data_IF_795646940635
#
_entry.id   IF_795646940635
#
_cell.length_a   1.000
_cell.length_b   1.000
_cell.length_c   1.000
_cell.angle_alpha   90.00
_cell.angle_beta   90.00
_cell.angle_gamma   90.00
#
_symmetry.space_group_name_H-M   'P 1'
#
loop_
_entity.id
_entity.type
_entity.pdbx_description
1 polymer ?
#
# COMPACT_ATOMS: atom_id res chain seq x y z
N UNK A 1 -9.48 28.95 0.18
CA UNK A 1 -8.15 29.16 -0.48
C UNK A 1 -7.87 28.10 -0.32
N UNK A 2 -7.65 26.84 -1.39
CA UNK A 2 -7.37 25.51 -0.88
C UNK A 2 -5.68 26.30 -0.93
N UNK A 3 -4.56 25.74 -0.04
CA UNK A 3 -3.56 25.79 0.14
C UNK A 3 -3.00 24.88 -1.34
N UNK A 4 -1.90 25.49 -2.17
CA UNK A 4 -1.33 24.70 -2.85
C UNK A 4 -0.52 23.31 -2.37
N UNK A 5 -0.09 23.31 -1.00
CA UNK A 5 0.78 22.29 -0.03
C UNK A 5 0.75 21.22 -1.14
N UNK A 6 -0.09 20.27 -1.31
CA UNK A 6 -0.14 19.31 -1.79
C UNK A 6 0.93 18.80 -3.64
N UNK A 7 0.98 20.33 -4.01
CA UNK A 7 1.50 20.29 -5.11
C UNK A 7 2.97 20.99 -5.22
N UNK A 8 3.77 21.11 -3.54
CA UNK A 8 4.88 20.69 -3.31
C UNK A 8 5.53 19.67 -3.07
N UNK A 9 6.64 19.30 -2.97
CA UNK A 9 7.76 18.30 -2.88
C UNK A 9 7.79 18.62 -1.40
N UNK A 10 7.05 16.88 -0.63
CA UNK A 10 7.55 17.23 0.80
C UNK A 10 8.30 15.75 0.83
N UNK A 11 8.68 15.68 1.97
CA UNK A 11 9.14 14.78 2.66
C UNK A 11 8.37 13.27 2.99
N UNK A 12 8.89 12.19 3.44
CA UNK A 12 7.64 11.09 2.73
C UNK A 12 7.19 10.85 4.75
N UNK A 13 7.74 11.86 5.65
CA UNK A 13 6.98 11.87 6.98
C UNK A 13 6.07 12.80 6.71
N UNK A 14 5.83 13.84 5.94
CA UNK A 14 4.92 15.06 5.72
C UNK A 14 3.80 14.12 4.69
N UNK A 15 3.90 13.20 4.23
CA UNK A 15 3.00 12.92 3.33
C UNK A 15 1.56 11.71 4.42
N UNK A 16 3.10 10.71 5.15
CA UNK A 16 2.11 9.85 6.53
C UNK A 16 1.28 11.16 7.55
N UNK A 17 1.44 12.15 7.72
CA UNK A 17 1.05 12.75 8.80
C UNK A 17 0.19 13.73 8.09
N UNK A 18 -0.26 13.99 6.72
CA UNK A 18 -1.07 14.78 6.04
C UNK A 18 -2.05 14.21 5.36
N UNK A 19 -1.47 13.31 4.38
CA UNK A 19 -2.46 12.64 3.63
C UNK A 19 -2.56 11.06 3.89
N UNK A 20 -1.94 10.58 4.28
CA UNK A 20 -1.76 9.10 4.76
C UNK A 20 -2.91 9.36 6.20
N UNK A 21 -2.70 9.76 7.40
CA UNK A 21 -3.83 9.89 8.07
C UNK A 21 -4.79 10.59 7.50
N UNK A 22 -5.11 11.02 6.41
CA UNK A 22 -6.58 11.50 6.36
C UNK A 22 -7.65 10.33 5.84
N UNK A 23 -6.47 8.96 4.93
CA UNK A 23 -6.94 8.12 4.74
C UNK A 23 -7.14 6.94 6.05
N UNK A 24 -6.54 7.26 6.56
CA UNK A 24 -6.59 6.46 8.03
C UNK A 24 -7.87 6.31 8.66
N UNK A 25 -8.12 7.76 8.74
CA UNK A 25 -9.53 8.15 9.18
C UNK A 25 -10.88 8.53 8.43
N UNK A 26 -10.35 8.34 7.24
CA UNK A 26 -11.87 7.90 5.55
C UNK A 26 -12.30 6.55 6.06
N UNK A 27 -11.83 5.81 6.54
CA UNK A 27 -11.65 3.86 6.62
C UNK A 27 -12.25 3.83 8.18
N UNK A 28 -11.67 4.47 9.19
CA UNK A 28 -11.47 4.53 10.59
C UNK A 28 -13.12 3.80 11.12
N UNK A 29 -14.45 3.95 10.40
CA UNK A 29 -15.83 3.99 10.99
C UNK A 29 -16.09 2.61 10.11
N UNK A 30 -15.36 1.93 8.98
CA UNK A 30 -15.83 0.97 8.48
C UNK A 30 -15.22 -0.75 9.47
N UNK A 31 -16.39 -0.92 9.84
CA UNK A 31 -15.88 -2.49 10.29
C UNK A 31 -15.24 -3.36 9.95
N UNK A 32 -15.40 -3.59 8.59
CA UNK A 32 -14.71 -4.72 7.33
C UNK A 32 -13.78 -4.73 6.86
N UNK A 33 -13.26 -3.33 7.21
CA UNK A 33 -11.83 -2.73 6.46
C UNK A 33 -11.08 -2.13 7.29
N UNK A 34 -9.56 -2.67 6.79
CA UNK A 34 -8.64 -1.83 7.50
C UNK A 34 -7.92 -1.25 6.66
N UNK A 35 -6.72 -0.48 7.00
CA UNK A 35 -6.09 0.63 6.28
C UNK A 35 -4.68 -0.16 7.23
N UNK A 36 -3.42 -0.36 6.26
CA UNK A 36 -2.11 -0.90 7.12
C UNK A 36 -1.33 -0.35 6.52
N UNK A 37 -0.38 0.34 7.38
CA UNK A 37 0.67 1.37 6.96
C UNK A 37 1.92 -0.04 7.10
N UNK A 38 2.43 -0.02 6.52
CA UNK A 38 4.49 -0.19 6.32
C UNK A 38 3.92 -1.76 6.52
N UNK A 39 3.44 -2.67 5.19
CA UNK A 39 3.28 -3.85 5.20
C UNK A 39 4.43 -4.69 5.49
N UNK A 40 4.39 -5.69 6.33
CA UNK A 40 5.20 -6.47 6.72
C UNK A 40 5.64 -7.52 5.58
N UNK A 41 7.10 -7.75 4.79
CA UNK A 41 7.01 -8.69 3.86
C UNK A 41 6.05 -9.68 3.61
N UNK A 42 4.68 -10.37 3.07
CA UNK A 42 4.14 -10.91 3.32
C UNK A 42 3.40 -11.36 2.18
N UNK A 43 2.98 -12.79 2.24
CA UNK A 43 1.77 -12.96 0.94
C UNK A 43 1.11 -11.78 0.17
N UNK A 44 0.79 -10.77 0.23
CA UNK A 44 0.05 -10.07 -0.24
C UNK A 44 0.80 -9.45 -1.46
N UNK A 45 2.33 -8.50 -1.03
CA UNK A 45 3.57 -8.33 -1.87
C UNK A 45 3.90 -9.24 -3.06
N UNK A 46 4.04 -10.99 -2.86
CA UNK A 46 4.09 -11.72 -3.74
C UNK A 46 2.95 -11.88 -4.51
N UNK A 47 1.75 -12.29 -3.96
CA UNK A 47 0.04 -11.92 -4.49
C UNK A 47 0.63 -11.30 -5.75
N UNK A 48 0.43 -10.07 -5.28
CA UNK A 48 1.05 -8.92 -6.32
C UNK A 48 1.63 -9.56 -7.57
N UNK A 49 2.86 -9.54 -7.19
CA UNK A 49 4.27 -9.81 -8.11
C UNK A 49 4.16 -11.09 -9.12
N UNK A 50 3.22 -11.94 -8.49
CA UNK A 50 3.47 -12.97 -9.02
C UNK A 50 2.17 -14.02 -9.25
N UNK A 51 0.87 -12.85 -9.16
CA UNK A 51 -0.34 -12.90 -9.21
C UNK A 51 -0.90 -13.67 -11.21
N UNK A 52 0.08 -13.41 -12.22
CA UNK A 52 0.39 -13.58 -13.21
C UNK A 52 1.26 -14.65 -13.52
N UNK A 53 1.85 -15.54 -12.58
CA UNK A 53 2.96 -16.03 -12.93
C UNK A 53 2.18 -17.75 -13.15
N UNK A 54 2.56 -17.86 -14.74
CA UNK A 54 2.97 -18.95 -15.69
C UNK A 54 3.33 -20.21 -15.04
N UNK A 55 4.40 -20.44 -14.58
CA UNK A 55 5.49 -21.05 -14.37
C UNK A 55 5.73 -20.92 -12.64
N UNK A 56 4.83 -22.49 -12.26
CA UNK A 56 4.87 -22.65 -10.57
C UNK A 56 6.48 -22.98 -10.01
N UNK A 57 7.19 -23.47 -10.82
CA UNK A 57 8.51 -24.55 -11.16
C UNK A 57 9.81 -23.30 -10.20
N UNK A 58 9.60 -22.27 -10.63
CA UNK A 58 10.66 -21.24 -9.84
C UNK A 58 10.29 -20.65 -8.37
N UNK A 59 11.46 -20.16 -8.11
CA UNK A 59 10.80 -19.10 -6.55
C UNK A 59 10.37 -17.98 -7.11
N UNK A 60 8.97 -18.18 -5.90
CA UNK A 60 8.21 -16.70 -6.05
C UNK A 60 9.06 -15.37 -5.63
N UNK A 61 8.57 -14.69 -6.33
CA UNK A 61 9.39 -13.26 -6.38
C UNK A 61 8.73 -12.45 -5.21
N UNK A 62 9.47 -12.29 -4.22
CA UNK A 62 9.34 -10.93 -3.30
C UNK A 62 8.42 -9.24 -4.56
N UNK A 63 7.54 -8.83 -4.24
CA UNK A 63 6.86 -7.51 -4.32
C UNK A 63 7.83 -6.25 -4.10
N UNK A 64 7.76 -5.73 -4.53
CA UNK A 64 7.57 -3.95 -3.61
C UNK A 64 6.45 -4.11 -2.50
N UNK A 65 6.81 -3.62 -1.60
CA UNK A 65 6.39 -3.47 -0.25
C UNK A 65 5.49 -1.91 -0.44
N UNK A 66 4.14 -2.07 -0.11
CA UNK A 66 3.37 -0.22 -0.10
C UNK A 66 3.47 0.15 0.83
N UNK A 67 3.65 1.74 1.14
CA UNK A 67 3.23 1.98 2.31
C UNK A 67 2.06 2.08 3.00
N UNK A 68 0.92 1.91 2.25
CA UNK A 68 -0.44 1.76 2.30
C UNK A 68 -1.10 0.72 1.59
N UNK A 69 -2.03 -0.21 2.44
CA UNK A 69 -2.70 -1.16 1.77
C UNK A 69 -4.25 -1.03 2.55
N UNK A 70 -5.06 -0.79 1.99
CA UNK A 70 -6.37 -1.07 2.38
C UNK A 70 -7.04 -2.67 1.89
N UNK A 71 -7.36 -3.18 2.79
CA UNK A 71 -8.34 -4.63 2.80
C UNK A 71 -9.22 -5.17 3.39
N UNK A 72 -9.94 -6.36 3.24
CA UNK A 72 -10.99 -6.69 4.14
C UNK A 72 -10.11 -7.39 5.79
N UNK A 73 -10.94 -6.68 6.48
CA UNK A 73 -10.48 -7.03 7.93
C UNK A 73 -11.32 -8.14 8.56
N UNK A 74 -10.72 -9.82 8.79
CA UNK A 74 -11.21 -10.59 9.09
C UNK A 74 -10.46 -11.06 10.13
N UNK A 75 -11.56 -11.59 11.04
CA UNK A 75 -10.96 -12.04 12.88
C UNK A 75 -10.49 -13.43 12.06
N UNK A 76 -10.74 -14.42 11.15
CA UNK A 76 -10.44 -15.59 11.43
C UNK A 76 -9.72 -15.65 9.63
N UNK A 77 -8.79 -17.26 9.28
CA UNK A 77 -7.62 -16.88 8.58
C UNK A 77 -8.52 -17.40 7.21
N UNK A 78 -9.23 -16.03 6.52
CA UNK A 78 -10.36 -15.84 5.45
C UNK A 78 -9.39 -15.09 4.37
N UNK A 79 -9.32 -15.28 3.23
CA UNK A 79 -8.44 -14.47 2.53
C UNK A 79 -9.08 -13.02 2.31
N UNK A 80 -7.45 -12.89 2.84
CA UNK A 80 -8.06 -11.08 2.06
C UNK A 80 -7.86 -10.22 0.68
N UNK A 81 -9.11 -9.59 0.91
CA UNK A 81 -9.57 -8.97 -0.55
C UNK A 81 -9.08 -7.23 -0.41
N UNK A 82 -7.87 -7.29 -1.55
CA UNK A 82 -7.22 -5.84 -1.56
C UNK A 82 -8.04 -5.00 -1.72
N UNK A 83 -8.09 -3.88 -1.83
CA UNK A 83 -9.26 -2.81 -2.14
C UNK A 83 -8.14 -1.80 -2.75
N UNK A 84 -7.11 -1.43 -2.21
CA UNK A 84 -6.03 -0.69 -2.98
C UNK A 84 -4.46 -0.42 -2.40
N UNK A 85 -3.74 0.14 -2.58
CA UNK A 85 -3.06 0.71 -1.88
C UNK A 85 -2.21 1.80 -2.81
N UNK A 86 -1.07 2.65 -1.64
CA UNK A 86 -0.50 3.65 -1.65
C UNK A 86 0.94 3.47 -1.81
N UNK A 87 1.72 4.34 -2.50
CA UNK A 87 3.38 4.50 -2.82
C UNK A 87 3.93 5.84 -2.35
N UNK A 88 4.87 5.91 -1.55
CA UNK A 88 5.42 7.47 -1.78
C UNK A 88 7.16 7.15 -1.91
N UNK A 89 7.45 7.35 -3.06
CA UNK A 89 8.79 7.03 -3.68
C UNK A 89 9.05 8.11 -4.23
N UNK A 90 10.22 8.57 -4.23
CA UNK A 90 11.03 9.28 -5.41
C UNK A 90 10.91 9.07 -6.59
N UNK A 91 10.73 9.27 -7.80
CA UNK A 91 11.12 8.89 -9.28
C UNK A 91 13.14 8.61 -9.20
N UNK A 92 12.70 7.17 -9.25
CA UNK A 92 13.86 6.67 -9.73
C UNK A 92 14.18 7.63 -10.68
N UNK A 93 15.45 7.86 -11.07
CA UNK A 93 16.46 8.83 -12.13
C UNK A 93 16.90 7.13 -12.43
N UNK A 94 16.15 6.93 -13.78
CA UNK A 94 16.29 6.15 -15.22
C UNK A 94 17.56 6.90 -15.02
N UNK A 95 18.83 6.53 -14.93
CA UNK A 95 20.32 6.48 -15.10
C UNK A 95 19.99 5.68 -16.57
N UNK A 96 19.63 6.64 -17.49
CA UNK A 96 19.53 4.98 -18.90
C UNK A 96 21.34 5.51 -19.54
#
# INVERSE_FOLDING_TARGET
MESNTLAASHLESWYNAHVWRFIDSAFDDLENIEVIRGESTRRASVERKNNDRLNTKCRQKLGRRLDLVIRTKHVEHAKDVEYGGGECGKPSEIML
#
